data_IF_672056634216
#
_entry.id   IF_672056634216
#
_cell.length_a   1.000
_cell.length_b   1.000
_cell.length_c   1.000
_cell.angle_alpha   90.00
_cell.angle_beta   90.00
_cell.angle_gamma   90.00
#
_symmetry.space_group_name_H-M   'P 1'
#
loop_
_entity.id
_entity.type
_entity.pdbx_description
1 polymer ?
#
# COMPACT_ATOMS: atom_id res chain seq x y z
N UNK A 1 -31.63 34.40 -7.01
CA UNK A 1 -32.85 33.21 -6.78
C UNK A 1 -31.67 32.37 -7.61
N UNK A 2 -31.23 31.44 -7.12
CA UNK A 2 -30.92 30.33 -7.91
C UNK A 2 -32.01 29.19 -8.49
N UNK A 3 -31.50 29.28 -9.76
CA UNK A 3 -31.93 28.44 -10.95
C UNK A 3 -30.98 27.13 -11.12
N UNK A 4 -32.37 26.24 -10.65
CA UNK A 4 -32.02 24.75 -10.24
C UNK A 4 -32.17 24.08 -11.83
N UNK A 5 -31.45 23.18 -12.15
CA UNK A 5 -31.23 22.66 -13.26
C UNK A 5 -32.17 21.47 -13.32
N UNK A 6 -33.24 21.65 -14.00
CA UNK A 6 -34.51 20.34 -13.81
C UNK A 6 -34.04 18.83 -14.54
N UNK A 7 -33.25 18.99 -15.07
CA UNK A 7 -32.47 17.63 -15.94
C UNK A 7 -32.31 16.36 -14.92
N UNK A 8 -32.74 15.21 -14.72
CA UNK A 8 -32.69 13.76 -14.55
C UNK A 8 -31.16 13.85 -14.99
N UNK A 9 -30.99 13.65 -16.15
CA UNK A 9 -29.47 12.77 -16.55
C UNK A 9 -28.56 13.79 -16.07
N UNK A 10 -28.25 15.08 -15.82
CA UNK A 10 -27.60 15.73 -15.46
C UNK A 10 -27.10 15.72 -14.29
N UNK A 11 -28.22 15.44 -13.19
CA UNK A 11 -27.59 15.07 -11.88
C UNK A 11 -27.41 13.49 -11.51
N UNK A 12 -27.75 12.46 -12.44
CA UNK A 12 -27.52 11.12 -12.92
C UNK A 12 -25.71 10.80 -13.01
N UNK A 13 -25.34 12.33 -14.33
CA UNK A 13 -24.14 12.13 -14.22
C UNK A 13 -23.01 12.82 -13.61
N UNK A 14 -23.75 13.30 -12.94
CA UNK A 14 -22.57 14.14 -11.77
C UNK A 14 -22.67 13.28 -10.77
N UNK A 15 -23.76 12.92 -10.28
CA UNK A 15 -23.69 11.81 -9.18
C UNK A 15 -22.99 10.35 -9.44
N UNK A 16 -22.74 9.83 -10.95
CA UNK A 16 -21.70 9.00 -11.59
C UNK A 16 -20.28 9.36 -10.93
N UNK A 17 -20.09 10.85 -11.74
CA UNK A 17 -18.68 11.64 -11.64
C UNK A 17 -18.22 11.51 -10.09
N UNK A 18 -18.98 11.67 -9.32
CA UNK A 18 -18.55 11.64 -8.14
C UNK A 18 -18.21 10.47 -7.69
N UNK A 19 -18.95 9.71 -7.93
CA UNK A 19 -18.48 7.84 -7.69
C UNK A 19 -17.23 7.72 -7.83
N UNK A 20 -16.87 7.44 -9.24
CA UNK A 20 -15.93 7.40 -9.66
C UNK A 20 -14.17 8.30 -9.17
N UNK A 21 -14.77 9.59 -9.04
CA UNK A 21 -13.66 10.41 -8.49
C UNK A 21 -13.82 10.31 -7.09
N UNK A 22 -14.43 10.06 -6.44
CA UNK A 22 -14.66 9.69 -4.62
C UNK A 22 -13.29 9.11 -4.26
N UNK A 23 -12.95 7.64 -5.03
CA UNK A 23 -11.48 6.95 -4.58
C UNK A 23 -10.32 7.68 -4.40
N UNK A 24 -10.32 7.73 -5.70
CA UNK A 24 -8.86 8.95 -6.22
C UNK A 24 -8.74 9.91 -5.40
N UNK A 25 -9.61 10.92 -5.26
CA UNK A 25 -9.77 12.22 -3.92
C UNK A 25 -9.46 11.47 -2.64
N UNK A 26 -9.95 10.47 -2.16
CA UNK A 26 -9.33 9.73 -0.85
C UNK A 26 -8.10 9.58 -0.84
N UNK A 27 -7.21 8.86 -2.24
CA UNK A 27 -6.27 8.38 -2.17
C UNK A 27 -4.83 9.57 -2.00
N UNK A 28 -5.31 10.61 -2.39
CA UNK A 28 -4.60 11.78 -3.09
C UNK A 28 -4.74 12.51 -1.46
N UNK A 29 -5.60 12.49 -0.72
CA UNK A 29 -6.15 13.68 0.22
C UNK A 29 -4.99 12.54 1.34
N UNK A 30 -4.57 11.39 1.33
CA UNK A 30 -4.06 9.84 2.51
C UNK A 30 -2.59 10.25 2.13
N UNK A 31 -2.10 10.44 0.54
CA UNK A 31 -0.55 10.81 -0.02
C UNK A 31 -0.14 11.81 0.12
N UNK A 32 -0.99 13.21 0.62
CA UNK A 32 -0.40 14.57 0.79
C UNK A 32 -0.44 14.47 2.27
N UNK A 33 -0.99 13.83 3.02
CA UNK A 33 -0.74 13.61 4.44
C UNK A 33 0.48 14.04 4.71
N UNK A 34 1.06 14.70 5.99
CA UNK A 34 2.50 15.01 6.27
C UNK A 34 3.11 13.92 6.75
N UNK A 35 2.34 13.19 7.13
CA UNK A 35 2.78 11.55 7.90
C UNK A 35 2.73 10.10 6.69
N UNK A 36 2.46 10.51 5.64
CA UNK A 36 2.20 9.64 4.56
C UNK A 36 3.41 8.52 4.47
N UNK A 37 3.46 7.23 5.10
CA UNK A 37 4.61 6.68 4.95
C UNK A 37 4.36 5.94 3.01
N UNK A 38 5.83 5.38 2.92
CA UNK A 38 5.81 4.48 1.82
C UNK A 38 4.71 3.54 1.87
N UNK A 39 4.58 2.89 2.82
CA UNK A 39 3.67 1.43 2.78
C UNK A 39 2.16 2.19 2.12
N UNK A 40 1.81 3.18 3.19
CA UNK A 40 0.61 3.73 2.99
C UNK A 40 0.28 3.75 1.60
N UNK A 41 1.41 4.13 0.63
CA UNK A 41 0.98 4.78 -0.46
C UNK A 41 0.65 3.63 -1.36
N UNK A 42 1.38 2.12 -1.28
CA UNK A 42 1.09 1.12 -1.83
C UNK A 42 -0.33 0.54 -1.27
N UNK A 43 -0.26 0.26 0.25
CA UNK A 43 -1.96 -0.01 0.49
C UNK A 43 -2.69 0.89 -0.19
N UNK A 44 -2.77 2.25 -0.46
CA UNK A 44 -3.63 3.15 -1.34
C UNK A 44 -4.02 2.70 -2.62
N UNK A 45 -2.46 2.35 -3.46
CA UNK A 45 -2.35 1.68 -4.53
C UNK A 45 -3.41 0.21 -4.66
N UNK A 46 -3.54 -0.88 -3.67
CA UNK A 46 -4.16 -1.54 -3.22
C UNK A 46 -6.12 -1.25 -3.42
N UNK A 47 -6.02 -0.53 -2.30
CA UNK A 47 -7.42 -0.21 -2.12
C UNK A 47 -8.12 0.16 -3.30
N UNK A 48 -7.20 1.51 -3.95
CA UNK A 48 -7.71 1.74 -5.23
C UNK A 48 -8.17 0.80 -6.25
N UNK A 49 -7.21 -0.50 -6.50
CA UNK A 49 -8.11 -1.83 -6.79
C UNK A 49 -8.48 -2.34 -6.85
N UNK A 50 -8.78 -2.25 -5.43
CA UNK A 50 -10.01 -2.87 -5.30
C UNK A 50 -11.31 -2.36 -5.14
N UNK A 51 -11.59 -1.32 -5.04
CA UNK A 51 -12.73 -0.29 -5.67
C UNK A 51 -13.12 -0.25 -6.34
N UNK A 52 -12.08 -0.27 -7.79
CA UNK A 52 -12.54 0.02 -9.26
C UNK A 52 -13.13 -1.85 -9.38
N UNK A 53 -12.25 -2.49 -9.13
CA UNK A 53 -12.09 -3.85 -9.26
C UNK A 53 -13.95 -4.61 -9.12
N UNK A 54 -14.56 -3.89 -7.61
CA UNK A 54 -15.80 -4.12 -7.29
C UNK A 54 -16.86 -3.43 -7.60
N UNK A 55 -16.76 -2.44 -8.95
CA UNK A 55 -17.55 -1.91 -9.48
C UNK A 55 -17.80 -2.65 -10.90
N UNK A 56 -19.09 -3.13 -11.02
CA UNK A 56 -19.10 -4.35 -11.99
C UNK A 56 -20.47 -3.67 -12.90
N UNK A 57 -21.02 -2.90 -12.84
CA UNK A 57 -22.14 -2.09 -13.56
C UNK A 57 -21.66 -1.97 -15.01
N UNK A 58 -22.38 -2.03 -15.98
CA UNK A 58 -21.79 -2.04 -17.40
C UNK A 58 -21.16 -0.93 -17.72
N UNK A 59 -22.17 -0.02 -17.57
CA UNK A 59 -21.85 1.44 -17.81
C UNK A 59 -20.40 2.09 -17.01
N UNK A 60 -19.97 1.73 -16.42
CA UNK A 60 -18.59 1.47 -15.38
C UNK A 60 -17.45 0.83 -16.17
N UNK A 61 -17.78 0.11 -17.08
CA UNK A 61 -16.41 -0.99 -17.66
C UNK A 61 -15.38 -0.32 -17.98
N UNK A 62 -15.59 1.18 -19.43
CA UNK A 62 -14.90 1.87 -19.40
C UNK A 62 -14.18 2.78 -19.34
N UNK A 63 -14.42 3.08 -17.63
CA UNK A 63 -14.32 4.30 -16.82
C UNK A 63 -13.07 3.38 -16.41
N UNK A 64 -13.86 2.13 -15.07
CA UNK A 64 -12.92 1.05 -14.60
C UNK A 64 -11.44 0.34 -15.26
N UNK A 65 -11.93 0.21 -16.87
CA UNK A 65 -10.79 -0.09 -17.28
C UNK A 65 -9.73 0.78 -17.75
N UNK A 66 -9.88 2.06 -17.72
CA UNK A 66 -8.92 3.21 -18.02
C UNK A 66 -8.79 3.66 -16.68
N UNK A 67 -8.92 3.81 -15.65
CA UNK A 67 -8.27 3.69 -14.22
C UNK A 67 -7.21 2.38 -14.05
N UNK A 68 -8.01 1.36 -13.77
CA UNK A 68 -7.15 0.35 -13.62
C UNK A 68 -5.99 0.13 -14.53
N UNK A 69 -5.71 0.38 -15.53
CA UNK A 69 -4.78 0.83 -16.62
C UNK A 69 -3.63 1.61 -16.43
N UNK A 70 -4.63 3.09 -15.93
CA UNK A 70 -3.72 3.70 -15.45
C UNK A 70 -2.94 3.71 -13.70
N UNK A 71 -3.55 2.97 -13.51
CA UNK A 71 -2.80 2.47 -11.95
C UNK A 71 -1.81 1.71 -12.31
N UNK A 72 -2.17 0.71 -13.01
CA UNK A 72 -0.63 -0.37 -13.60
C UNK A 72 0.18 0.04 -14.27
N UNK A 73 -0.40 0.98 -15.09
CA UNK A 73 1.17 2.04 -15.22
C UNK A 73 1.92 2.42 -14.76
N UNK A 74 1.33 3.41 -13.49
CA UNK A 74 1.80 3.98 -12.88
C UNK A 74 2.91 2.88 -11.99
N UNK A 75 2.22 1.83 -11.30
CA UNK A 75 3.26 0.69 -10.68
C UNK A 75 4.13 0.06 -11.59
N UNK A 76 4.03 0.01 -13.14
CA UNK A 76 5.01 -0.46 -13.62
C UNK A 76 6.16 0.24 -13.58
N UNK A 77 6.12 1.88 -13.57
CA UNK A 77 7.15 2.86 -13.66
C UNK A 77 7.77 3.27 -12.16
N UNK A 78 7.27 2.92 -10.94
CA UNK A 78 7.91 3.15 -9.41
C UNK A 78 8.51 2.07 -8.86
N UNK A 79 9.70 2.41 -8.63
CA UNK A 79 10.59 1.63 -7.51
C UNK A 79 9.48 0.67 -6.79
N UNK A 80 9.22 -0.14 -7.52
CA UNK A 80 8.57 -1.49 -6.75
C UNK A 80 8.87 -2.15 -5.61
N UNK A 81 10.33 -2.67 -5.84
CA UNK A 81 11.32 -2.82 -4.66
C UNK A 81 11.00 -2.31 -2.81
N UNK A 82 11.01 -0.97 -3.06
CA UNK A 82 11.08 0.17 -2.20
C UNK A 82 9.57 -0.26 -1.28
N UNK A 83 8.28 -0.10 -2.34
CA UNK A 83 7.03 -0.46 -1.98
C UNK A 83 7.29 -2.04 -1.23
N UNK A 84 7.56 -3.08 -1.84
CA UNK A 84 7.76 -4.17 -1.36
C UNK A 84 8.38 -4.21 -0.19
N UNK A 85 9.70 -3.83 0.05
CA UNK A 85 10.09 -3.66 1.50
C UNK A 85 9.46 -2.83 2.22
N UNK A 86 8.86 -1.69 1.93
CA UNK A 86 8.10 -0.76 2.95
C UNK A 86 7.09 -1.89 3.70
N UNK A 87 6.39 -3.13 3.21
CA UNK A 87 5.14 -3.61 3.80
C UNK A 87 5.93 -4.61 4.75
N UNK A 88 6.88 -5.52 3.82
CA UNK A 88 7.63 -6.75 4.26
C UNK A 88 8.34 -6.16 5.62
N UNK A 89 8.76 -5.04 5.61
CA UNK A 89 9.12 -4.38 7.27
C UNK A 89 8.12 -3.61 8.31
N UNK A 90 7.13 -3.62 7.26
CA UNK A 90 5.88 -3.64 8.35
C UNK A 90 5.74 -4.62 9.33
N UNK A 91 5.22 -4.74 10.78
CA UNK A 91 5.25 -5.50 11.74
C UNK A 91 3.78 -6.65 11.60
N UNK A 92 3.16 -5.48 11.03
CA UNK A 92 1.31 -6.13 10.74
C UNK A 92 0.76 -6.65 9.60
N UNK A 93 1.67 -6.69 8.46
CA UNK A 93 1.48 -7.00 7.19
C UNK A 93 2.56 -7.91 6.81
N UNK A 94 3.77 -7.62 7.50
CA UNK A 94 5.01 -8.80 6.55
C UNK A 94 5.11 -9.66 5.66
N UNK A 95 4.87 -10.33 5.33
CA UNK A 95 4.15 -11.07 3.46
C UNK A 95 3.36 -11.86 3.32
N UNK A 96 2.57 -11.22 4.13
CA UNK A 96 1.26 -11.82 4.35
C UNK A 96 -0.05 -11.03 3.37
N UNK A 97 0.59 -9.93 2.47
CA UNK A 97 -0.01 -9.38 1.54
C UNK A 97 0.50 -9.76 0.57
N UNK A 98 1.89 -10.77 0.26
CA UNK A 98 2.32 -11.24 -0.75
C UNK A 98 2.10 -12.86 -1.11
N UNK A 99 1.52 -13.36 0.11
CA UNK A 99 1.73 -14.61 0.22
C UNK A 99 0.94 -15.58 -0.88
N UNK A 100 0.56 -15.01 -1.75
CA UNK A 100 -0.09 -15.66 -2.90
C UNK A 100 0.97 -15.75 -4.06
N UNK A 101 2.27 -15.05 -4.30
CA UNK A 101 2.73 -14.67 -5.48
C UNK A 101 4.63 -15.28 -4.84
N UNK A 102 4.22 -16.60 -5.69
CA UNK A 102 5.16 -17.30 -5.19
C UNK A 102 6.86 -16.82 -5.55
N UNK A 103 6.83 -15.92 -6.27
CA UNK A 103 8.18 -15.21 -6.71
C UNK A 103 8.73 -14.33 -4.97
N UNK A 104 7.32 -13.85 -4.84
CA UNK A 104 7.68 -13.19 -2.85
C UNK A 104 7.95 -14.45 -2.00
N UNK A 105 8.58 -15.18 -1.83
CA UNK A 105 8.93 -16.24 -1.25
C UNK A 105 10.50 -15.53 -0.26
N UNK A 106 10.52 -16.13 1.15
CA UNK A 106 11.30 -15.22 1.60
C UNK A 106 12.85 -15.33 1.72
N UNK A 107 13.23 -16.15 0.90
CA UNK A 107 14.85 -16.01 0.32
C UNK A 107 14.78 -15.08 -0.64
N UNK A 108 13.98 -14.45 -1.63
CA UNK A 108 13.73 -13.78 -2.70
C UNK A 108 13.52 -11.74 -1.97
N UNK A 109 12.59 -12.06 -0.59
CA UNK A 109 12.45 -11.21 0.12
C UNK A 109 13.47 -10.99 0.84
N UNK A 110 14.34 -11.96 1.15
CA UNK A 110 15.63 -11.55 1.95
C UNK A 110 16.96 -10.61 0.92
N UNK A 111 17.00 -11.30 -0.20
CA UNK A 111 17.72 -11.30 -1.26
C UNK A 111 17.05 -9.44 -1.62
N UNK A 112 15.84 -9.23 -2.14
CA UNK A 112 15.71 -8.21 -2.34
C UNK A 112 15.93 -7.22 -1.38
N UNK A 113 15.67 -7.07 0.43
CA UNK A 113 16.15 -6.40 1.13
C UNK A 113 17.51 -6.15 1.27
N UNK A 114 18.03 -7.46 0.90
CA UNK A 114 19.87 -7.15 0.98
C UNK A 114 20.64 -6.23 -0.09
N UNK A 115 19.88 -6.22 -1.36
CA UNK A 115 20.13 -5.55 -2.57
C UNK A 115 19.72 -3.98 -2.23
N UNK A 116 18.48 -3.37 -1.61
CA UNK A 116 18.25 -2.30 -1.28
C UNK A 116 19.02 -1.84 -0.39
N UNK A 117 19.55 -2.60 0.41
CA UNK A 117 20.49 -2.35 1.51
C UNK A 117 21.80 -1.44 1.43
N UNK A 118 21.96 -2.21 0.14
CA UNK A 118 23.28 -1.78 -0.68
C UNK A 118 23.47 -0.77 -1.20
N UNK A 119 22.31 -0.57 -1.48
CA UNK A 119 21.68 0.73 -2.63
C UNK A 119 21.53 1.85 -2.22
N UNK A 120 21.05 1.79 -0.90
CA UNK A 120 20.64 3.07 0.12
C UNK A 120 21.91 3.18 0.74
N UNK A 121 22.43 2.43 1.49
CA UNK A 121 23.62 2.25 2.25
C UNK A 121 24.99 2.65 1.66
N UNK A 122 25.32 2.22 0.31
CA UNK A 122 26.39 2.02 -0.48
C UNK A 122 27.64 1.27 0.17
N UNK A 123 27.19 0.20 0.88
CA UNK A 123 27.72 -0.88 1.64
C UNK A 123 27.18 -1.86 1.65
N UNK A 124 27.96 -3.25 1.53
CA UNK A 124 27.81 -4.52 1.90
C UNK A 124 26.54 -4.36 3.15
N UNK A 125 25.73 -5.69 2.80
CA UNK A 125 25.24 -5.75 4.77
C UNK A 125 25.78 -6.80 5.09
N UNK A 126 25.81 -6.44 6.46
CA UNK A 126 26.48 -7.04 7.52
C UNK A 126 26.71 -9.06 7.61
N UNK A 127 27.38 -9.35 8.11
CA UNK A 127 27.60 -10.54 7.57
C UNK A 127 26.09 -11.10 8.92
N UNK A 128 25.66 -10.43 9.72
CA UNK A 128 24.35 -11.30 10.42
C UNK A 128 23.15 -10.45 9.84
N UNK A 129 23.18 -9.96 8.88
CA UNK A 129 21.67 -9.11 7.74
C UNK A 129 20.77 -10.48 7.71
N UNK A 130 21.14 -11.62 6.88
CA UNK A 130 20.23 -12.85 6.54
C UNK A 130 19.69 -13.37 7.75
N UNK A 131 20.43 -13.39 8.62
CA UNK A 131 20.25 -14.15 9.70
C UNK A 131 18.65 -13.54 10.65
N UNK A 132 19.06 -11.88 10.69
CA UNK A 132 18.27 -10.88 11.27
C UNK A 132 16.67 -10.92 10.23
N UNK A 133 16.72 -10.67 9.19
CA UNK A 133 15.88 -11.34 7.85
C UNK A 133 15.13 -12.14 8.71
N UNK A 134 16.08 -13.50 8.50
CA UNK A 134 14.97 -14.96 8.61
C UNK A 134 14.79 -14.99 10.16
N UNK A 135 15.27 -14.49 11.08
CA UNK A 135 14.37 -14.21 12.41
C UNK A 135 13.32 -13.43 12.32
N UNK A 136 13.47 -12.33 12.01
CA UNK A 136 12.11 -11.32 11.81
C UNK A 136 11.25 -11.71 11.07
N UNK A 137 11.59 -12.81 9.59
CA UNK A 137 9.93 -13.13 9.01
C UNK A 137 9.88 -14.21 9.10
N UNK A 138 10.33 -14.72 10.45
CA UNK A 138 9.59 -16.05 11.44
C UNK A 138 9.18 -15.94 12.23
N UNK A 139 9.61 -14.84 13.06
CA UNK A 139 8.95 -14.35 14.45
C UNK A 139 9.42 -15.31 15.28
N UNK A 140 10.78 -15.09 15.01
CA UNK A 140 11.80 -15.97 15.68
C UNK A 140 12.89 -15.21 16.51
N UNK A 141 13.79 -15.59 17.58
CA UNK A 141 14.52 -14.75 18.08
C UNK A 141 14.23 -13.95 18.74
N UNK A 142 14.98 -12.22 18.56
CA UNK A 142 14.82 -11.19 18.66
C UNK A 142 13.34 -10.59 18.68
N UNK A 143 12.76 -11.28 17.97
CA UNK A 143 11.73 -10.85 17.08
C UNK A 143 9.99 -11.58 17.76
N UNK A 144 10.50 -12.63 18.40
CA UNK A 144 9.35 -13.56 18.63
C UNK A 144 8.16 -12.64 19.52
N UNK A 145 7.98 -11.64 20.00
CA UNK A 145 7.32 -10.68 20.78
C UNK A 145 7.36 -8.86 20.30
N UNK A 146 7.71 -8.98 19.18
CA UNK A 146 8.51 -7.69 18.84
C UNK A 146 6.31 -6.66 18.41
N UNK A 147 6.06 -7.63 18.01
CA UNK A 147 4.40 -7.26 17.82
C UNK A 147 3.75 -6.93 18.81
N UNK A 148 4.11 -7.69 20.53
CA UNK A 148 3.17 -7.11 21.57
C UNK A 148 4.10 -6.01 22.02
N UNK A 149 5.44 -5.88 22.36
CA UNK A 149 6.25 -4.87 22.44
C UNK A 149 6.30 -3.39 21.68
N UNK A 150 5.47 -3.52 19.95
CA UNK A 150 5.12 -2.28 20.07
C UNK A 150 3.55 -1.97 20.24
N UNK A 151 2.40 -2.73 20.14
CA UNK A 151 1.65 -2.55 20.74
C UNK A 151 1.28 -1.53 21.80
N UNK A 152 2.13 -2.09 23.23
CA UNK A 152 2.51 -1.88 24.06
C UNK A 152 2.94 -0.30 24.16
N UNK A 153 4.22 -0.51 22.94
CA UNK A 153 4.47 1.49 23.01
C UNK A 153 3.25 2.52 22.38
N UNK A 154 2.67 2.10 21.69
CA UNK A 154 1.76 2.80 20.97
C UNK A 154 0.48 2.78 22.33
N UNK A 155 -0.18 2.00 22.90
CA UNK A 155 -1.05 1.83 23.93
C UNK A 155 -0.23 3.21 25.04
N UNK A 156 1.25 3.16 25.20
CA UNK A 156 1.78 3.78 26.08
C UNK A 156 1.88 5.55 25.82
N UNK A 157 2.14 5.85 24.60
CA UNK A 157 2.41 7.21 24.11
C UNK A 157 0.66 8.02 23.68
N UNK A 158 -0.56 7.10 23.68
CA UNK A 158 -1.48 7.65 23.58
C UNK A 158 -2.12 7.90 24.66
N UNK A 159 -1.28 7.81 25.60
CA UNK A 159 -1.64 7.83 27.13
C UNK A 159 -1.16 9.53 27.38
N UNK A 160 -0.09 9.95 26.89
CA UNK A 160 0.78 10.93 26.92
C UNK A 160 -0.09 12.26 26.26
N UNK A 161 -1.02 12.21 25.63
CA UNK A 161 -1.70 13.49 24.50
C UNK A 161 -3.46 13.66 25.34
#
# INVERSE_FOLDING_TARGET
>A
MSVCIKDPLFWYAISWMKMHLKPPAFAANLTQATLCRINTVLLTFGFLMMQYKSMLEPEDVGAVVAIIGSIEWRWEKCDQEIFIAAIVLNLFYKTTPFSHIPELNNTNICTLLECLYAHFFQYEPPSEFDNQLSHYLQDTGEFQNLNVRCRQAEASTNLKV
#
